data_IF_649636033783
#
_entry.id   IF_649636033783
#
_cell.length_a   1.000
_cell.length_b   1.000
_cell.length_c   1.000
_cell.angle_alpha   90.00
_cell.angle_beta   90.00
_cell.angle_gamma   90.00
#
_symmetry.space_group_name_H-M   'P 1'
#
loop_
_entity.id
_entity.type
_entity.pdbx_description
1 polymer ?
#
# COMPACT_ATOMS: atom_id res chain seq x y z
N UNK A 1 -4.89 4.71 -0.21
CA UNK A 1 -6.60 5.11 -0.55
C UNK A 1 -6.89 5.95 -0.94
N UNK A 2 -6.68 6.77 0.74
CA UNK A 2 -7.02 8.10 0.52
C UNK A 2 -6.49 9.52 -0.82
N UNK A 3 -5.30 9.02 -0.77
CA UNK A 3 -4.59 9.40 -1.68
C UNK A 3 -4.77 9.19 -3.34
N UNK A 4 -5.51 8.33 -3.18
CA UNK A 4 -6.23 7.78 -4.17
C UNK A 4 -7.52 8.60 -4.84
N UNK A 5 -8.41 8.14 -4.08
CA UNK A 5 -9.61 8.94 -3.84
C UNK A 5 -9.52 10.75 -4.00
N UNK A 6 -8.50 11.25 -3.05
CA UNK A 6 -8.62 12.62 -3.90
C UNK A 6 -7.93 13.11 -4.92
N UNK A 7 -7.22 12.37 -6.02
CA UNK A 7 -6.92 12.44 -6.54
C UNK A 7 -8.40 12.05 -7.80
N UNK A 8 -9.01 10.83 -7.50
CA UNK A 8 -10.06 10.65 -8.42
C UNK A 8 -10.92 12.25 -8.09
N UNK A 9 -10.95 12.54 -6.80
CA UNK A 9 -12.48 13.78 -6.47
C UNK A 9 -12.20 14.93 -7.71
N UNK A 10 -9.98 15.04 -8.05
CA UNK A 10 -9.93 16.32 -8.59
C UNK A 10 -9.86 16.28 -10.00
N UNK A 11 -9.84 14.69 -10.47
CA UNK A 11 -9.88 14.30 -11.84
C UNK A 11 -11.39 14.50 -12.27
N UNK A 12 -12.33 14.40 -11.44
CA UNK A 12 -13.75 14.19 -11.71
C UNK A 12 -14.42 15.61 -11.64
N UNK A 13 -14.34 16.63 -11.05
CA UNK A 13 -14.39 17.90 -10.76
C UNK A 13 -13.70 18.70 -11.66
N UNK A 14 -12.63 18.70 -11.69
CA UNK A 14 -11.79 19.90 -12.46
C UNK A 14 -11.81 19.92 -13.84
N UNK A 15 -11.53 20.65 -14.97
CA UNK A 15 -10.58 20.61 -16.32
C UNK A 15 -9.09 20.23 -16.01
N UNK A 16 -8.77 19.53 -17.17
CA UNK A 16 -7.31 19.74 -17.58
C UNK A 16 -6.88 18.27 -17.16
N UNK A 17 -8.23 17.51 -16.68
CA UNK A 17 -7.36 16.33 -16.54
C UNK A 17 -7.47 14.82 -17.57
N UNK A 18 -8.43 15.71 -18.68
CA UNK A 18 -9.28 14.43 -19.65
C UNK A 18 -8.04 13.58 -20.95
N UNK A 19 -8.02 12.54 -20.95
CA UNK A 19 -6.87 11.51 -21.46
C UNK A 19 -5.60 11.86 -20.64
N UNK A 20 -5.53 12.37 -19.56
CA UNK A 20 -4.34 11.69 -18.57
C UNK A 20 -4.67 10.68 -17.93
N UNK A 21 -3.11 10.12 -17.34
CA UNK A 21 -3.05 8.87 -16.88
C UNK A 21 -1.95 9.43 -15.71
N UNK A 22 -2.21 9.01 -14.62
CA UNK A 22 -1.51 9.11 -13.47
C UNK A 22 -1.09 7.74 -12.59
N UNK A 23 0.26 7.38 -12.55
CA UNK A 23 0.44 7.07 -11.47
C UNK A 23 0.86 6.77 -10.23
N UNK A 24 -0.24 6.43 -9.42
CA UNK A 24 -0.31 7.06 -7.78
C UNK A 24 0.33 6.09 -6.98
N UNK A 25 1.34 6.73 -6.28
CA UNK A 25 2.36 6.13 -5.17
C UNK A 25 2.33 6.68 -3.89
N UNK A 26 2.71 6.03 -2.87
CA UNK A 26 3.02 7.04 -1.60
C UNK A 26 4.52 8.10 -1.66
N UNK A 27 4.99 8.34 -0.89
CA UNK A 27 6.46 9.48 -0.81
C UNK A 27 7.32 8.53 -1.16
N UNK A 28 7.62 7.32 -0.80
CA UNK A 28 8.89 6.39 -0.51
C UNK A 28 8.96 5.14 -0.66
N UNK A 29 9.57 4.21 -1.48
CA UNK A 29 9.31 2.79 -1.65
C UNK A 29 10.10 2.13 -0.21
N UNK A 30 9.02 1.71 0.22
CA UNK A 30 9.80 1.12 1.59
C UNK A 30 9.57 -0.41 1.34
N UNK A 31 10.05 -1.45 2.67
CA UNK A 31 10.17 -2.40 3.05
C UNK A 31 9.15 -2.77 4.10
N UNK A 32 8.60 -4.28 3.88
CA UNK A 32 7.99 -5.13 4.81
C UNK A 32 8.16 -4.89 6.17
N UNK A 33 9.60 -4.36 6.77
CA UNK A 33 9.95 -4.22 7.68
C UNK A 33 10.15 -2.49 8.08
N UNK A 34 10.03 -1.86 7.30
CA UNK A 34 9.42 -0.46 7.24
C UNK A 34 8.19 -0.26 7.81
N UNK A 35 7.19 -0.97 7.10
CA UNK A 35 5.68 -1.00 7.74
C UNK A 35 5.47 -1.65 8.65
N UNK A 36 6.62 -2.85 8.82
CA UNK A 36 6.26 -3.31 10.57
C UNK A 36 6.82 -2.45 11.73
N UNK A 37 8.17 -1.49 11.40
CA UNK A 37 8.46 -0.54 12.10
C UNK A 37 7.34 0.59 12.07
N UNK A 38 6.63 0.87 11.26
CA UNK A 38 6.00 2.04 11.83
C UNK A 38 4.69 1.55 11.91
N UNK A 39 4.40 0.26 12.67
CA UNK A 39 3.08 0.07 12.76
C UNK A 39 3.50 -0.46 14.49
N UNK A 40 5.23 -1.14 14.67
CA UNK A 40 5.59 -1.23 16.07
C UNK A 40 5.33 0.27 16.76
N UNK A 41 5.98 1.66 16.38
CA UNK A 41 5.89 2.65 17.12
C UNK A 41 4.25 3.41 17.28
N UNK A 42 3.24 2.83 16.25
CA UNK A 42 2.26 3.92 16.17
C UNK A 42 1.68 2.98 17.04
N UNK A 43 1.30 1.64 17.12
CA UNK A 43 1.00 0.89 17.97
C UNK A 43 1.46 0.45 19.55
N UNK A 44 2.72 0.67 19.87
CA UNK A 44 3.49 0.83 21.38
C UNK A 44 3.65 -0.96 21.71
N UNK A 45 3.48 -1.83 20.86
CA UNK A 45 4.03 -2.96 20.79
C UNK A 45 4.48 -3.93 19.55
N UNK A 46 5.43 -4.48 19.63
CA UNK A 46 6.11 -4.96 18.88
C UNK A 46 5.71 -5.82 17.65
N UNK A 47 5.77 -5.26 16.83
CA UNK A 47 5.14 -6.34 15.32
C UNK A 47 6.37 -6.30 14.56
N UNK A 48 6.63 -7.33 13.88
CA UNK A 48 7.80 -8.14 13.04
C UNK A 48 7.22 -8.98 11.47
N UNK A 49 7.66 -8.24 10.71
CA UNK A 49 7.33 -8.91 9.60
C UNK A 49 8.64 -10.20 9.41
N UNK A 50 7.86 -11.14 9.14
CA UNK A 50 8.26 -12.67 8.66
C UNK A 50 7.88 -12.79 7.16
N UNK A 51 9.25 -13.17 6.35
CA UNK A 51 9.25 -13.41 5.40
C UNK A 51 9.19 -15.38 5.26
N UNK A 52 7.71 -15.29 4.77
CA UNK A 52 7.21 -17.31 4.38
C UNK A 52 7.79 -17.19 3.08
N UNK A 53 7.43 -18.85 2.42
CA UNK A 53 7.95 -19.07 1.30
C UNK A 53 6.37 -19.02 0.60
N UNK A 54 6.19 -18.62 -0.34
CA UNK A 54 4.80 -18.73 -1.39
C UNK A 54 4.06 -20.10 -1.14
N UNK A 55 4.71 -20.66 -0.59
CA UNK A 55 3.90 -22.37 -0.49
C UNK A 55 2.99 -22.59 0.60
N UNK A 56 3.86 -21.77 1.88
CA UNK A 56 3.36 -21.55 2.95
C UNK A 56 2.13 -20.83 3.20
N UNK A 57 2.50 -19.52 2.46
CA UNK A 57 1.49 -17.82 2.43
C UNK A 57 0.29 -18.72 1.65
N UNK A 58 0.27 -19.79 0.62
CA UNK A 58 -0.93 -20.07 0.01
C UNK A 58 -1.25 -21.20 0.67
N UNK A 59 -0.94 -21.51 1.75
CA UNK A 59 -1.64 -23.13 2.61
C UNK A 59 -2.41 -22.33 3.51
N UNK A 60 -1.80 -21.23 4.39
CA UNK A 60 -2.57 -20.20 4.88
C UNK A 60 -3.76 -19.83 4.48
N UNK A 61 -3.96 -18.98 3.86
CA UNK A 61 -4.80 -18.66 2.75
C UNK A 61 -6.09 -19.86 1.95
N UNK A 62 -5.39 -21.57 1.88
CA UNK A 62 -6.35 -22.38 1.53
C UNK A 62 -7.93 -22.51 2.85
N UNK A 63 -8.67 -22.39 2.02
CA UNK A 63 -9.82 -22.20 2.43
C UNK A 63 -10.38 -20.87 3.00
N UNK A 64 -9.81 -19.67 2.76
CA UNK A 64 -10.29 -18.59 3.38
C UNK A 64 -10.87 -17.91 2.40
N UNK A 65 -9.58 -17.88 1.21
CA UNK A 65 -9.78 -17.27 0.11
C UNK A 65 -10.29 -18.31 -1.09
N UNK A 66 -10.84 -17.60 -2.52
CA UNK A 66 -10.75 -18.71 -3.62
C UNK A 66 -9.44 -18.85 -4.16
N UNK A 67 -9.24 -19.87 -4.75
CA UNK A 67 -7.79 -20.25 -5.33
C UNK A 67 -7.18 -19.56 -6.42
N UNK A 68 -8.02 -18.67 -7.38
CA UNK A 68 -7.79 -18.19 -7.92
C UNK A 68 -7.37 -16.29 -7.52
N UNK A 69 -7.76 -15.64 -6.24
CA UNK A 69 -7.77 -14.99 -5.36
C UNK A 69 -6.09 -14.99 -4.68
N UNK A 70 -6.07 -16.12 -3.96
CA UNK A 70 -4.36 -16.74 -3.96
C UNK A 70 -3.47 -17.06 -4.70
N UNK A 71 -3.75 -17.20 -5.96
CA UNK A 71 -2.75 -17.24 -7.21
C UNK A 71 -2.09 -15.84 -7.49
N UNK A 72 -3.70 -14.69 -7.48
CA UNK A 72 -3.10 -13.76 -8.03
C UNK A 72 -2.41 -12.92 -6.72
N UNK A 73 -2.69 -13.20 -5.26
CA UNK A 73 -1.96 -12.79 -4.35
C UNK A 73 -0.17 -13.19 -4.75
N UNK A 74 -0.19 -14.42 -4.90
CA UNK A 74 1.26 -15.06 -4.85
C UNK A 74 1.90 -13.99 -5.87
N UNK A 75 1.51 -13.94 -7.26
CA UNK A 75 2.06 -13.26 -8.50
C UNK A 75 2.33 -11.83 -7.64
N UNK A 76 1.25 -11.26 -6.98
CA UNK A 76 1.79 -9.98 -6.78
C UNK A 76 2.73 -9.85 -5.79
N UNK A 77 3.11 -10.62 -4.56
CA UNK A 77 3.69 -10.36 -4.24
C UNK A 77 5.13 -11.24 -4.50
N UNK A 78 5.35 -11.86 -5.54
CA UNK A 78 6.44 -11.99 -6.54
C UNK A 78 6.85 -10.88 -7.56
N UNK A 79 6.06 -9.82 -7.71
CA UNK A 79 6.25 -8.86 -8.88
C UNK A 79 6.64 -7.95 -7.68
N UNK A 80 6.52 -7.69 -6.43
CA UNK A 80 7.31 -7.11 -5.59
C UNK A 80 8.36 -7.55 -5.27
N UNK A 81 8.78 -8.27 -5.42
CA UNK A 81 10.25 -9.26 -4.45
C UNK A 81 11.25 -8.81 -6.11
N UNK A 82 10.69 -8.64 -7.49
CA UNK A 82 11.23 -8.42 -8.68
C UNK A 82 11.50 -6.98 -8.31
N UNK A 83 11.22 -6.18 -8.09
CA UNK A 83 11.05 -4.60 -7.61
C UNK A 83 10.39 -3.82 -8.29
N UNK A 84 9.50 -4.29 -9.31
CA UNK A 84 8.62 -3.88 -10.03
C UNK A 84 8.38 -2.89 -9.59
N UNK A 85 7.38 -2.90 -8.51
CA UNK A 85 6.65 -1.61 -7.85
C UNK A 85 7.63 -0.93 -7.22
N UNK A 86 8.59 -0.35 -6.97
CA UNK A 86 9.36 0.27 -6.29
C UNK A 86 9.69 1.82 -6.79
N UNK A 87 8.99 2.00 -8.28
CA UNK A 87 9.13 3.47 -8.73
C UNK A 87 8.11 4.18 -8.05
N UNK A 88 8.43 5.82 -7.58
CA UNK A 88 8.03 6.77 -6.75
C UNK A 88 7.58 8.11 -8.04
N UNK A 89 6.49 8.14 -7.90
CA UNK A 89 5.69 9.18 -8.29
C UNK A 89 5.61 10.42 -7.76
N UNK A 90 5.38 11.45 -8.35
CA UNK A 90 5.34 12.68 -7.68
C UNK A 90 3.55 13.25 -8.05
N UNK A 91 3.39 12.46 -8.89
CA UNK A 91 1.53 12.33 -9.02
C UNK A 91 0.62 12.48 -8.28
N UNK A 92 0.55 12.46 -6.90
CA UNK A 92 0.03 12.88 -5.97
C UNK A 92 -0.12 14.13 -5.59
N UNK A 93 0.90 14.44 -5.39
CA UNK A 93 1.51 15.89 -5.24
C UNK A 93 1.33 17.49 -6.37
N UNK A 94 1.31 16.64 -7.43
CA UNK A 94 1.12 17.35 -8.35
C UNK A 94 -0.50 17.94 -8.93
N UNK A 95 -1.13 16.64 -8.43
CA UNK A 95 -2.58 16.57 -8.35
C UNK A 95 -3.40 17.17 -7.09
N UNK A 96 -3.25 17.06 -6.30
CA UNK A 96 -3.33 17.26 -4.49
C UNK A 96 -3.08 18.88 -4.37
N UNK A 97 -2.05 19.27 -4.79
CA UNK A 97 -0.94 20.40 -3.91
C UNK A 97 -0.50 19.64 -2.69
N UNK A 98 -0.68 18.53 -2.38
CA UNK A 98 -0.13 17.74 -0.80
C UNK A 98 0.59 16.73 -1.32
N UNK A 99 1.77 16.41 -0.36
CA UNK A 99 2.42 15.62 -0.54
C UNK A 99 1.28 14.10 0.05
N UNK A 100 2.07 12.82 -0.59
CA UNK A 100 1.25 11.63 -0.42
C UNK A 100 1.38 11.43 1.24
N UNK A 101 0.37 10.68 1.69
CA UNK A 101 0.59 9.96 2.62
C UNK A 101 1.51 8.91 2.93
N UNK A 102 2.61 9.03 4.10
CA UNK A 102 3.08 7.92 4.39
C UNK A 102 2.46 6.88 4.99
N UNK A 103 3.37 5.38 5.11
CA UNK A 103 2.87 4.57 6.20
C UNK A 103 2.95 4.80 7.64
N UNK A 104 3.54 5.59 7.94
CA UNK A 104 3.47 6.06 9.21
C UNK A 104 2.67 6.80 10.29
N UNK A 105 1.96 7.71 9.02
CA UNK A 105 0.79 8.81 9.25
C UNK A 105 -0.39 7.66 9.04
N UNK A 106 -0.43 6.66 8.33
CA UNK A 106 -1.04 5.55 7.53
C UNK A 106 -1.52 4.50 9.40
N UNK A 107 -0.38 4.09 9.98
CA UNK A 107 -0.08 3.22 10.88
C UNK A 107 -1.25 4.25 12.08
N UNK A 108 -0.32 6.11 12.50
CA UNK A 108 -1.05 6.58 13.23
C UNK A 108 -2.58 6.97 13.40
N UNK A 109 -2.97 7.15 12.07
CA UNK A 109 -4.49 7.31 11.69
C UNK A 109 -5.60 6.18 11.85
N UNK A 110 -5.10 5.23 12.09
CA UNK A 110 -5.38 3.96 12.17
C UNK A 110 -5.19 3.21 13.22
N UNK A 111 -4.32 3.48 13.97
CA UNK A 111 -4.16 2.74 15.21
C UNK A 111 -5.14 2.01 15.67
N UNK A 112 -6.19 2.61 16.42
CA UNK A 112 -7.26 2.30 17.07
C UNK A 112 -7.88 0.68 16.11
N UNK A 113 -7.74 0.74 15.03
CA UNK A 113 -8.55 -0.63 14.29
C UNK A 113 -7.51 -1.53 14.15
N UNK A 114 -6.21 -1.56 15.05
CA UNK A 114 -5.29 -2.34 15.04
C UNK A 114 -5.20 -2.87 16.49
N UNK A 115 -6.04 -2.06 17.53
CA UNK A 115 -5.56 -1.84 18.68
C UNK A 115 -6.35 -3.41 19.67
N UNK A 116 -7.33 -4.19 18.96
CA UNK A 116 -7.61 -5.16 19.47
C UNK A 116 -6.51 -6.31 19.95
#
# INVERSE_FOLDING_TARGET
MRDIAAVAAIALTESGHEGATYTLTGPASITHGEIAAALTSALGRDITFIDVPPETFASTLQGILPPWQVQGLLEDYAHYRRGEAASVSPAVAEVTGRPPRDVSQFARDYAPAFAS
#
